data_IF_500974557880
#
_entry.id   IF_500974557880
#
_cell.length_a   1.000
_cell.length_b   1.000
_cell.length_c   1.000
_cell.angle_alpha   90.00
_cell.angle_beta   90.00
_cell.angle_gamma   90.00
#
_symmetry.space_group_name_H-M   'P 1'
#
loop_
_entity.id
_entity.type
_entity.pdbx_description
1 polymer ?
#
# COMPACT_ATOMS: atom_id res chain seq x y z
N UNK A 1 8.38 -0.66 15.41
CA UNK A 1 10.00 -1.11 14.44
C UNK A 1 9.53 0.51 13.70
N UNK A 2 8.74 0.24 13.04
CA UNK A 2 8.70 1.33 11.76
C UNK A 2 8.73 3.09 12.67
N UNK A 3 8.22 3.57 13.90
CA UNK A 3 8.17 4.03 14.44
C UNK A 3 10.14 4.70 14.77
N UNK A 4 10.74 3.42 14.85
CA UNK A 4 12.37 3.82 15.46
C UNK A 4 13.19 4.35 14.03
N UNK A 5 12.65 3.33 13.10
CA UNK A 5 13.39 3.53 11.74
C UNK A 5 12.95 4.91 11.22
N UNK A 6 12.01 5.68 11.31
CA UNK A 6 11.41 7.26 10.84
C UNK A 6 11.95 8.02 11.65
N UNK A 7 12.76 7.75 13.15
CA UNK A 7 13.14 8.58 13.80
C UNK A 7 15.01 8.55 13.12
N UNK A 8 15.62 7.62 13.09
CA UNK A 8 16.76 6.94 12.08
C UNK A 8 17.45 7.90 11.18
N UNK A 9 16.24 7.53 9.81
CA UNK A 9 16.40 7.81 8.83
C UNK A 9 16.76 9.08 8.72
N UNK A 10 16.63 10.48 9.88
CA UNK A 10 17.39 11.58 9.72
C UNK A 10 19.18 11.89 9.92
N UNK A 11 19.78 10.61 10.90
CA UNK A 11 20.53 10.18 11.50
C UNK A 11 21.53 10.03 10.29
N UNK A 12 21.17 8.71 10.17
CA UNK A 12 22.26 7.63 9.02
C UNK A 12 21.04 7.14 7.91
N UNK A 13 20.85 8.08 6.97
CA UNK A 13 19.60 8.01 6.57
C UNK A 13 20.53 6.70 4.83
N UNK A 14 19.80 5.42 4.98
CA UNK A 14 19.92 4.32 4.04
C UNK A 14 18.89 4.96 3.01
N UNK A 15 19.39 4.14 1.88
CA UNK A 15 18.49 4.85 0.69
C UNK A 15 17.46 4.04 0.46
N UNK A 16 17.50 2.78 0.78
CA UNK A 16 16.32 1.83 0.76
C UNK A 16 15.87 1.44 1.92
N UNK A 17 14.47 1.56 2.38
CA UNK A 17 13.72 0.58 3.10
C UNK A 17 12.84 -0.60 2.46
N UNK A 18 13.13 -1.55 3.07
CA UNK A 18 11.88 -2.82 3.25
C UNK A 18 11.27 -3.52 4.15
N UNK A 19 9.67 -2.93 4.32
CA UNK A 19 8.97 -3.13 5.12
C UNK A 19 7.82 -4.48 4.84
N UNK A 20 7.99 -5.67 5.56
CA UNK A 20 6.87 -6.87 5.85
C UNK A 20 5.81 -6.99 6.87
N UNK A 21 4.57 -6.69 6.59
CA UNK A 21 3.54 -6.99 7.59
C UNK A 21 3.61 -5.37 8.64
N UNK A 22 4.26 -4.30 8.04
CA UNK A 22 4.21 -3.19 9.16
C UNK A 22 2.49 -2.64 9.25
N UNK A 23 1.97 -3.20 9.33
CA UNK A 23 0.38 -3.24 9.60
C UNK A 23 -0.26 -4.09 10.22
N UNK A 24 0.76 -5.55 10.94
CA UNK A 24 0.33 -6.66 11.53
C UNK A 24 -0.50 -5.79 12.92
N UNK A 25 -1.40 -6.22 12.95
CA UNK A 25 -2.55 -6.00 14.25
C UNK A 25 -2.95 -4.52 14.26
N UNK A 26 -2.73 -3.91 13.38
CA UNK A 26 -3.59 -2.58 12.59
C UNK A 26 -4.82 -2.36 11.91
N UNK A 27 -5.64 -1.78 12.41
CA UNK A 27 -6.74 -1.75 11.52
C UNK A 27 -7.19 -0.07 11.58
N UNK A 28 -8.46 0.30 10.96
CA UNK A 28 -9.17 1.51 10.62
C UNK A 28 -8.25 3.16 10.72
N UNK A 29 -8.02 3.98 11.73
CA UNK A 29 -7.63 5.17 11.61
C UNK A 29 -6.03 4.86 12.02
N UNK A 30 -5.82 3.83 12.69
CA UNK A 30 -3.92 3.53 12.91
C UNK A 30 -3.50 3.30 11.81
N UNK A 31 -4.10 2.63 10.69
CA UNK A 31 -3.86 2.20 9.38
C UNK A 31 -3.32 3.18 8.68
N UNK A 32 -4.37 3.90 8.45
CA UNK A 32 -3.80 5.25 7.51
C UNK A 32 -3.20 6.15 8.36
N UNK A 33 -2.71 5.92 9.63
CA UNK A 33 -1.72 6.66 10.26
C UNK A 33 -0.23 6.01 9.91
N UNK A 34 0.21 4.84 9.65
CA UNK A 34 1.07 4.44 9.57
C UNK A 34 1.29 4.28 7.91
N UNK A 35 0.40 4.41 7.23
CA UNK A 35 0.57 4.92 5.41
C UNK A 35 1.19 6.03 5.50
N UNK A 36 0.59 7.22 6.06
CA UNK A 36 0.94 8.98 6.28
C UNK A 36 2.38 8.50 6.58
N UNK A 37 2.97 7.91 7.54
CA UNK A 37 4.64 7.56 8.35
C UNK A 37 5.12 7.12 6.85
N UNK A 38 4.76 6.27 6.59
CA UNK A 38 6.06 5.65 5.20
C UNK A 38 5.70 6.32 4.17
N UNK A 39 4.90 7.08 3.66
CA UNK A 39 4.75 8.18 2.38
C UNK A 39 5.40 9.17 2.96
N UNK A 40 5.80 9.78 4.37
CA UNK A 40 6.68 10.45 5.03
C UNK A 40 7.59 10.48 4.96
N UNK A 41 8.33 8.99 5.28
CA UNK A 41 9.41 8.66 4.69
C UNK A 41 9.93 8.42 3.07
N UNK A 42 9.56 7.76 2.61
CA UNK A 42 9.04 7.74 0.98
C UNK A 42 9.54 9.50 0.16
N UNK A 43 9.57 10.03 1.08
CA UNK A 43 10.05 11.70 0.85
C UNK A 43 11.72 11.36 0.63
N UNK A 44 11.98 11.20 1.45
CA UNK A 44 13.59 11.20 1.13
C UNK A 44 14.39 9.54 1.28
N UNK A 45 13.85 9.05 1.41
CA UNK A 45 14.16 7.36 1.03
C UNK A 45 13.43 5.94 -0.17
N UNK A 46 13.79 5.34 -0.81
CA UNK A 46 12.77 4.50 -1.36
C UNK A 46 12.34 3.37 -0.41
N UNK A 47 11.09 3.67 -0.38
CA UNK A 47 10.01 2.45 0.50
C UNK A 47 9.55 1.46 -0.16
N UNK A 48 9.60 0.31 0.15
CA UNK A 48 8.83 -0.87 -0.56
C UNK A 48 8.03 -1.26 0.78
N UNK A 49 6.95 -2.08 0.33
CA UNK A 49 5.73 -2.53 1.78
C UNK A 49 4.88 -3.30 1.04
N UNK A 50 5.44 -4.39 1.55
CA UNK A 50 3.85 -6.04 1.46
C UNK A 50 2.84 -5.57 2.50
N UNK A 51 1.43 -5.35 2.35
CA UNK A 51 0.83 -5.11 3.13
C UNK A 51 -0.41 -5.53 2.42
N UNK A 52 -1.77 -6.08 3.05
CA UNK A 52 -2.78 -6.46 2.68
C UNK A 52 -3.87 -5.36 3.08
N UNK A 53 -3.84 -4.37 3.83
CA UNK A 53 -4.30 -3.33 4.35
C UNK A 53 -4.74 -2.33 2.94
N UNK A 54 -5.95 -1.95 2.56
CA UNK A 54 -6.15 -0.59 1.42
C UNK A 54 -5.30 0.59 2.24
N UNK A 55 -5.99 0.67 3.29
CA UNK A 55 -4.95 2.15 4.23
C UNK A 55 -3.94 2.91 3.78
N UNK A 56 -2.94 1.70 3.97
CA UNK A 56 -1.52 1.70 3.50
C UNK A 56 -1.09 2.00 2.21
N UNK A 57 -1.84 0.69 1.04
CA UNK A 57 -1.77 0.94 -0.22
C UNK A 57 -2.23 2.09 -1.03
N UNK A 58 -3.19 2.64 -0.40
CA UNK A 58 -3.78 4.18 -1.03
C UNK A 58 -2.17 4.95 -0.65
N UNK A 59 -1.77 4.93 0.10
CA UNK A 59 -0.70 6.41 -0.26
C UNK A 59 0.58 6.00 -0.66
N UNK A 60 0.93 5.00 -1.26
CA UNK A 60 1.62 4.39 -2.44
C UNK A 60 2.13 5.38 -3.56
N UNK A 61 3.19 6.10 -3.88
CA UNK A 61 3.47 6.57 -5.11
C UNK A 61 3.55 5.16 -6.34
N UNK A 62 3.68 4.20 -5.90
CA UNK A 62 3.35 2.93 -6.61
C UNK A 62 2.85 2.35 -5.99
N UNK A 63 1.69 1.69 -6.83
CA UNK A 63 1.09 -0.09 -6.43
C UNK A 63 1.46 -1.03 -7.36
N UNK A 64 1.86 -1.87 -6.58
CA UNK A 64 2.66 -3.37 -7.44
C UNK A 64 1.05 -4.28 -6.71
N UNK A 65 0.71 -4.97 -7.67
CA UNK A 65 0.20 -6.43 -7.69
C UNK A 65 1.30 -7.55 -7.82
N UNK A 66 0.63 -7.99 -6.81
CA UNK A 66 1.38 -9.73 -6.80
C UNK A 66 0.09 -10.46 -7.52
N UNK A 67 0.54 -11.34 -8.25
CA UNK A 67 -0.47 -12.39 -8.99
C UNK A 67 -0.02 -13.82 -9.11
N UNK A 68 -0.43 -14.71 -8.63
CA UNK A 68 -0.08 -16.28 -9.58
C UNK A 68 -1.30 -16.80 -10.17
N UNK A 69 -0.40 -16.97 -11.45
CA UNK A 69 -0.92 -17.32 -12.63
C UNK A 69 -0.57 -19.13 -13.12
N UNK A 70 -1.75 -19.78 -13.12
CA UNK A 70 -1.93 -20.99 -12.96
C UNK A 70 -1.96 -21.95 -14.33
N UNK A 71 -0.48 -21.99 -15.33
CA UNK A 71 -0.88 -22.27 -16.54
C UNK A 71 -1.01 -24.26 -16.97
N UNK A 72 -1.84 -24.78 -15.51
CA UNK A 72 -1.80 -26.57 -15.97
C UNK A 72 -0.22 -26.86 -15.05
N UNK A 73 0.32 -26.59 -15.40
CA UNK A 73 1.40 -27.77 -14.60
C UNK A 73 2.79 -26.67 -13.45
N UNK A 74 2.46 -25.81 -13.68
CA UNK A 74 3.47 -24.47 -12.81
C UNK A 74 2.67 -23.29 -12.59
N UNK A 75 2.84 -23.26 -11.05
CA UNK A 75 2.38 -21.82 -10.36
C UNK A 75 3.45 -21.08 -10.43
N UNK A 76 3.10 -19.87 -11.44
CA UNK A 76 4.34 -18.51 -11.57
C UNK A 76 3.81 -17.32 -10.56
N UNK A 77 4.92 -17.02 -10.00
CA UNK A 77 3.73 -15.60 -9.97
C UNK A 77 4.22 -14.30 -10.48
N UNK A 78 3.42 -13.43 -10.99
CA UNK A 78 3.94 -12.19 -11.62
C UNK A 78 3.22 -10.86 -10.83
N UNK A 79 3.82 -9.78 -11.53
CA UNK A 79 3.44 -8.45 -10.82
C UNK A 79 3.38 -7.51 -11.64
N UNK A 80 2.11 -7.11 -11.54
CA UNK A 80 1.66 -5.27 -12.42
C UNK A 80 1.87 -4.48 -11.76
N UNK A 81 1.86 -3.15 -12.44
CA UNK A 81 1.68 -2.10 -11.90
C UNK A 81 0.72 -1.40 -12.13
N UNK A 82 -0.31 -1.21 -10.90
CA UNK A 82 -1.48 -0.68 -10.93
C UNK A 82 -1.06 1.16 -10.53
N UNK A 83 -2.18 1.78 -11.94
CA UNK A 83 -2.04 3.21 -12.20
C UNK A 83 -3.69 3.16 -12.63
N UNK A 84 -4.36 4.47 -12.50
CA UNK A 84 -5.46 4.55 -12.90
C UNK A 84 -7.00 3.80 -11.92
N UNK A 85 -7.15 3.48 -13.12
CA UNK A 85 -9.07 2.28 -12.52
C UNK A 85 -8.42 0.84 -12.25
N UNK A 86 -7.60 0.68 -12.14
CA UNK A 86 -6.80 -0.55 -12.00
C UNK A 86 -6.40 -0.63 -10.86
N UNK A 87 -6.30 0.80 -10.09
CA UNK A 87 -5.71 1.37 -8.57
C UNK A 87 -6.51 1.27 -7.94
N UNK A 88 -7.99 2.12 -8.46
CA UNK A 88 -9.12 2.09 -7.61
C UNK A 88 -9.66 0.67 -7.79
N UNK A 89 -9.99 -0.26 -8.43
CA UNK A 89 -10.48 -1.87 -8.33
C UNK A 89 -9.75 -2.44 -7.07
N UNK A 90 -7.88 -2.03 -7.39
CA UNK A 90 -7.51 -3.19 -6.43
C UNK A 90 -7.75 -3.15 -5.41
N UNK A 91 -8.01 -1.81 -4.60
CA UNK A 91 -8.35 -0.88 -3.69
C UNK A 91 -10.24 -1.04 -3.15
N UNK A 92 -10.57 -0.92 -3.90
CA UNK A 92 -12.18 -1.59 -4.03
C UNK A 92 -12.31 -3.61 -3.70
N UNK A 93 -11.13 -4.04 -4.31
CA UNK A 93 -11.24 -5.45 -3.62
C UNK A 93 -10.54 -5.76 -2.65
N UNK A 94 -9.46 -4.91 -2.31
CA UNK A 94 -8.99 -4.90 -1.07
C UNK A 94 -9.82 -4.40 0.51
N UNK A 95 -10.82 -4.00 -0.05
CA UNK A 95 -11.89 -3.49 1.04
C UNK A 95 -12.94 -4.15 1.41
N UNK A 96 -13.61 -4.87 0.44
CA UNK A 96 -14.86 -5.61 0.47
C UNK A 96 -14.66 -7.03 -0.07
N UNK A 97 -13.53 -7.26 -0.63
CA UNK A 97 -13.10 -9.37 -1.03
C UNK A 97 -13.39 -9.45 -2.41
N UNK A 98 -14.46 -7.94 -3.15
CA UNK A 98 -15.01 -8.48 -4.78
C UNK A 98 -14.48 -7.45 -5.73
N UNK A 99 -14.70 -7.05 -6.59
CA UNK A 99 -14.12 -6.35 -7.74
C UNK A 99 -14.87 -5.46 -7.58
N UNK A 100 -16.39 -6.09 -7.93
CA UNK A 100 -17.39 -5.22 -8.57
C UNK A 100 -18.34 -4.14 -7.43
N UNK A 101 -17.92 -3.86 -6.29
CA UNK A 101 -18.66 -3.39 -5.26
C UNK A 101 -18.77 -1.85 -5.92
N UNK A 102 -20.01 -1.04 -5.70
CA UNK A 102 -19.72 0.27 -6.27
C UNK A 102 -19.76 1.08 -4.62
N UNK A 103 -19.47 0.83 -3.67
CA UNK A 103 -20.14 1.02 -2.35
C UNK A 103 -17.98 0.88 -2.18
N UNK A 104 -17.80 0.14 -2.41
CA UNK A 104 -16.21 0.00 -2.09
C UNK A 104 -15.18 0.41 -2.78
N UNK A 105 -15.96 0.86 -4.36
CA UNK A 105 -15.16 1.85 -5.10
C UNK A 105 -15.56 3.20 -4.55
N UNK A 106 -16.47 3.29 -4.24
CA UNK A 106 -16.65 4.92 -4.02
C UNK A 106 -15.37 4.86 -2.41
N UNK A 107 -15.25 4.21 -1.34
CA UNK A 107 -14.55 4.34 -0.68
C UNK A 107 -13.18 4.33 -0.64
N UNK A 108 -13.07 3.52 -2.12
CA UNK A 108 -11.70 3.77 -2.51
C UNK A 108 -11.38 4.84 -3.02
N UNK A 109 -12.10 5.70 -3.41
CA UNK A 109 -11.78 7.05 -4.33
C UNK A 109 -11.43 7.97 -3.34
N UNK A 110 -12.70 7.66 -2.12
CA UNK A 110 -12.22 9.23 -0.90
C UNK A 110 -10.85 8.50 -0.46
N UNK A 111 -10.48 6.77 0.06
CA UNK A 111 -9.23 6.86 0.38
C UNK A 111 -8.00 7.43 -0.23
N UNK A 112 -7.71 7.31 -1.40
CA UNK A 112 -6.70 7.80 -2.39
C UNK A 112 -7.22 9.37 -2.61
N UNK A 113 -8.16 9.44 -2.55
CA UNK A 113 -8.20 11.40 -2.65
C UNK A 113 -7.63 12.00 -1.06
N UNK A 114 -8.21 11.44 -0.22
CA UNK A 114 -7.17 11.62 1.54
C UNK A 114 -5.83 11.57 1.22
N UNK A 115 -5.04 10.46 0.75
CA UNK A 115 -3.92 10.08 0.95
C UNK A 115 -3.28 10.80 -0.10
N UNK A 116 -3.92 11.94 -1.18
CA UNK A 116 -3.26 12.76 -1.96
C UNK A 116 -3.32 14.17 -1.85
N UNK A 117 -4.01 14.70 -0.67
CA UNK A 117 -4.48 15.72 0.18
C UNK A 117 -3.24 15.71 1.40
N UNK A 118 -3.04 14.81 1.67
CA UNK A 118 -1.68 13.99 2.93
C UNK A 118 0.00 14.02 2.34
N UNK A 119 0.17 14.26 0.90
CA UNK A 119 1.22 13.56 0.37
C UNK A 119 1.99 15.41 -0.42
#
# INVERSE_FOLDING_TARGET
MLAVEVVFAGSDPVPTYLFDEVDAGVGGKAAVEVGRRLAKLARSAQVVVVTHLPQVAAFADRQLLVEKTVDGSVTRSGVTVLEGEDRVRELSRMLAGQEDSETARAHAEELLATARADG
#
